data_IF_406260003735
#
_entry.id   IF_406260003735
#
_cell.length_a   1.000
_cell.length_b   1.000
_cell.length_c   1.000
_cell.angle_alpha   90.00
_cell.angle_beta   90.00
_cell.angle_gamma   90.00
#
_symmetry.space_group_name_H-M   'P 1'
#
loop_
_entity.id
_entity.type
_entity.pdbx_description
1 polymer ?
#
# COMPACT_ATOMS: atom_id res chain seq x y z
N UNK A 1 7.79 9.91 27.91
CA UNK A 1 7.07 9.18 26.97
C UNK A 1 7.90 9.08 25.59
N UNK A 2 8.16 7.51 26.01
CA UNK A 2 8.68 6.79 25.02
C UNK A 2 7.63 5.65 23.99
N UNK A 3 7.54 6.30 22.98
CA UNK A 3 6.98 5.48 21.93
C UNK A 3 7.55 4.12 21.19
N UNK A 4 6.26 3.39 21.81
CA UNK A 4 6.78 2.04 21.29
C UNK A 4 7.61 1.62 20.38
N UNK A 5 7.90 0.79 19.89
CA UNK A 5 9.46 -0.12 19.36
C UNK A 5 8.38 -0.56 17.88
N UNK A 6 8.33 0.67 17.18
CA UNK A 6 8.00 0.84 15.91
C UNK A 6 9.26 0.61 15.24
N UNK A 7 9.26 -1.07 14.67
CA UNK A 7 10.63 -1.02 13.72
C UNK A 7 10.67 0.05 12.68
N UNK A 8 11.13 1.39 12.72
CA UNK A 8 11.14 2.67 11.34
C UNK A 8 11.67 1.49 10.40
N UNK A 9 11.04 1.76 9.08
CA UNK A 9 11.06 1.01 7.60
C UNK A 9 12.77 1.27 7.92
N UNK A 10 13.47 0.30 7.48
CA UNK A 10 15.24 -0.07 7.05
C UNK A 10 15.33 1.16 5.92
N UNK A 11 15.64 2.65 6.81
CA UNK A 11 15.95 3.86 5.32
C UNK A 11 17.65 3.15 5.45
N UNK A 12 17.69 3.95 3.99
CA UNK A 12 18.82 3.67 3.53
C UNK A 12 19.49 5.18 3.81
N UNK A 13 20.66 5.45 4.35
CA UNK A 13 21.37 6.96 3.83
C UNK A 13 21.72 7.35 2.36
N UNK A 14 21.28 6.53 1.52
CA UNK A 14 21.47 7.17 -0.13
C UNK A 14 20.69 6.58 -0.78
N UNK A 15 19.49 6.72 -1.89
CA UNK A 15 18.80 6.12 -2.64
C UNK A 15 19.15 6.65 -4.26
N UNK A 16 19.27 5.23 -5.48
CA UNK A 16 19.86 5.90 -6.74
C UNK A 16 18.31 6.91 -7.22
N UNK A 17 17.40 5.92 -6.73
CA UNK A 17 15.99 7.50 -6.85
C UNK A 17 15.17 7.31 -5.69
N UNK A 18 14.23 8.07 -5.70
CA UNK A 18 13.18 8.64 -5.05
C UNK A 18 12.14 9.10 -5.42
N UNK A 19 11.28 8.34 -5.41
CA UNK A 19 9.56 8.75 -6.26
C UNK A 19 8.71 9.23 -5.09
N UNK A 20 8.10 10.12 -5.20
CA UNK A 20 7.11 10.60 -4.40
C UNK A 20 5.68 10.13 -4.74
N UNK A 21 4.70 9.50 -4.67
CA UNK A 21 3.92 9.01 -5.33
C UNK A 21 3.85 6.91 -5.43
N UNK A 22 3.53 6.28 -4.68
CA UNK A 22 2.98 4.90 -4.92
C UNK A 22 1.84 4.82 -5.41
N UNK A 23 1.03 5.49 -6.35
CA UNK A 23 0.14 5.33 -7.35
C UNK A 23 0.59 4.78 -8.96
N UNK A 24 -0.65 4.70 -9.43
CA UNK A 24 -0.47 4.02 -11.00
C UNK A 24 0.94 4.29 -11.88
N UNK A 25 1.21 5.86 -12.25
CA UNK A 25 2.95 5.84 -12.60
C UNK A 25 3.60 5.47 -11.73
N UNK A 26 3.74 5.67 -10.49
CA UNK A 26 4.98 5.96 -9.68
C UNK A 26 5.34 4.16 -9.47
N UNK A 27 4.27 3.26 -9.06
CA UNK A 27 4.78 1.82 -8.71
C UNK A 27 5.46 1.46 -10.60
N UNK A 28 4.57 1.89 -11.73
CA UNK A 28 5.26 1.23 -12.50
C UNK A 28 6.45 2.08 -12.71
N UNK A 29 6.88 3.28 -12.64
CA UNK A 29 8.18 3.41 -13.10
C UNK A 29 9.53 2.72 -11.93
N UNK A 30 8.96 2.42 -10.55
CA UNK A 30 9.84 2.01 -9.59
C UNK A 30 9.68 0.17 -10.14
N UNK A 31 8.87 -0.31 -10.43
CA UNK A 31 9.20 -1.67 -11.10
C UNK A 31 10.12 -1.62 -11.76
N UNK A 32 10.27 -0.80 -12.99
CA UNK A 32 11.21 -0.73 -14.35
C UNK A 32 12.46 -0.45 -13.80
N UNK A 33 12.34 0.96 -12.83
CA UNK A 33 14.14 0.83 -12.67
C UNK A 33 13.95 0.12 -11.50
N UNK A 34 13.42 -0.56 -10.73
CA UNK A 34 14.21 -1.60 -9.41
C UNK A 34 15.01 -2.88 -10.24
N UNK A 35 14.71 -3.16 -11.75
CA UNK A 35 15.41 -4.02 -12.61
C UNK A 35 16.98 -3.86 -12.43
N UNK A 36 16.82 -2.35 -12.67
CA UNK A 36 18.59 -2.07 -13.08
C UNK A 36 18.86 -1.66 -11.98
N UNK A 37 18.46 -0.93 -10.96
CA UNK A 37 19.40 0.09 -9.65
C UNK A 37 18.81 -0.12 -8.54
N UNK A 38 19.65 -0.90 -7.32
CA UNK A 38 19.04 -1.78 -6.81
C UNK A 38 18.49 -0.72 -5.04
N UNK A 39 18.72 0.57 -4.91
CA UNK A 39 18.32 1.36 -4.04
C UNK A 39 17.16 2.54 -3.87
N UNK A 40 15.79 1.79 -4.25
CA UNK A 40 15.03 2.68 -4.32
C UNK A 40 14.18 2.79 -2.94
N UNK A 41 13.88 4.23 -3.05
CA UNK A 41 12.02 4.33 -2.20
C UNK A 41 11.54 5.23 -2.82
N UNK A 42 10.18 4.42 -2.66
CA UNK A 42 8.30 5.05 -3.23
C UNK A 42 8.31 5.86 -1.26
N UNK A 43 7.83 6.76 -1.90
CA UNK A 43 6.80 7.80 -0.60
C UNK A 43 6.15 8.18 -1.09
N UNK A 44 4.57 7.65 -0.43
CA UNK A 44 3.01 7.06 -0.97
C UNK A 44 3.00 7.80 0.65
N UNK A 45 1.39 9.03 0.40
CA UNK A 45 0.51 9.89 1.54
C UNK A 45 -0.30 8.19 2.18
N UNK A 46 -0.80 7.82 1.37
CA UNK A 46 -1.75 6.48 1.85
C UNK A 46 -1.19 5.15 2.29
N UNK A 47 -2.21 4.51 3.26
CA UNK A 47 -1.16 3.20 3.11
C UNK A 47 -1.25 2.06 2.44
N UNK A 48 -0.80 1.19 2.70
CA UNK A 48 -1.29 -0.15 2.09
C UNK A 48 -2.78 -0.57 1.96
N UNK A 49 -3.57 -0.28 1.46
CA UNK A 49 -5.19 -0.96 1.48
C UNK A 49 -5.30 -1.79 0.95
N UNK A 50 -5.87 -3.08 1.12
CA UNK A 50 -6.78 -4.02 0.29
C UNK A 50 -7.76 -3.28 -0.81
N UNK A 51 -7.81 -2.80 -1.89
CA UNK A 51 -8.10 -2.45 -2.86
C UNK A 51 -8.81 -3.41 -3.78
N UNK A 52 -10.29 -3.73 -3.69
CA UNK A 52 -11.29 -4.64 -4.07
C UNK A 52 -10.62 -4.73 -5.60
N UNK A 53 -10.15 -6.00 -6.15
CA UNK A 53 -10.06 -5.87 -7.43
C UNK A 53 -11.58 -5.81 -8.29
N UNK A 54 -11.28 -5.39 -9.16
CA UNK A 54 -12.60 -5.72 -10.28
C UNK A 54 -12.76 -6.69 -10.48
N UNK A 55 -12.16 -8.16 -10.09
CA UNK A 55 -12.60 -9.40 -10.22
C UNK A 55 -12.35 -10.18 -8.74
N UNK A 56 -12.53 -9.37 -7.91
CA UNK A 56 -12.74 -9.93 -6.37
C UNK A 56 -14.22 -10.65 -6.27
N UNK A 57 -14.15 -11.93 -5.35
CA UNK A 57 -15.87 -12.15 -5.74
C UNK A 57 -16.12 -11.21 -4.58
N UNK A 58 -17.96 -11.25 -4.93
CA UNK A 58 -18.68 -10.13 -3.78
C UNK A 58 -18.45 -11.13 -2.74
N UNK A 59 -18.14 -10.32 -1.86
CA UNK A 59 -18.95 -10.23 -0.50
C UNK A 59 -20.18 -11.40 0.07
N UNK A 60 -19.85 -12.92 0.47
CA UNK A 60 -20.70 -13.62 0.86
C UNK A 60 -21.41 -13.06 1.89
N UNK A 61 -22.31 -11.75 2.28
CA UNK A 61 -23.51 -11.46 3.02
C UNK A 61 -24.53 -12.04 2.94
N UNK A 62 -24.72 -12.26 3.95
CA UNK A 62 -25.81 -13.38 3.92
C UNK A 62 -27.13 -12.73 3.95
N UNK A 63 -27.22 -12.27 3.18
CA UNK A 63 -28.88 -11.36 2.88
C UNK A 63 -28.08 -10.09 2.19
N UNK A 64 -28.18 -10.10 0.48
CA UNK A 64 -28.71 -8.91 -0.34
C UNK A 64 -27.05 -8.34 -0.44
N UNK A 65 -26.66 -8.94 -1.88
CA UNK A 65 -25.25 -8.55 -2.66
C UNK A 65 -24.95 -6.51 -2.34
N UNK A 66 -24.52 -5.94 -1.71
CA UNK A 66 -24.04 -4.78 -1.78
C UNK A 66 -23.00 -4.20 -1.99
N UNK A 67 -22.63 -3.31 -2.94
CA UNK A 67 -21.11 -2.60 -3.32
C UNK A 67 -21.24 -1.87 -2.50
N UNK A 68 -21.41 -1.11 -1.45
CA UNK A 68 -21.03 -0.01 -0.35
C UNK A 68 -19.99 -0.60 -0.02
N UNK A 69 -18.67 0.07 0.20
CA UNK A 69 -17.71 -0.13 1.30
C UNK A 69 -17.98 -0.11 2.74
N UNK A 70 -17.92 -1.05 3.32
CA UNK A 70 -17.89 -0.99 5.02
C UNK A 70 -16.76 -0.33 5.50
N UNK A 71 -17.08 0.81 5.81
CA UNK A 71 -15.78 1.58 7.05
C UNK A 71 -15.96 0.81 8.36
N UNK A 72 -15.11 0.47 9.09
CA UNK A 72 -15.11 -0.13 10.39
C UNK A 72 -16.00 -0.85 11.18
N UNK A 73 -16.00 -2.20 11.06
CA UNK A 73 -16.28 -3.01 11.79
C UNK A 73 -15.50 -4.58 12.51
N UNK A 74 -14.84 -4.03 13.26
CA UNK A 74 -14.18 -5.22 13.96
C UNK A 74 -15.31 -6.16 14.87
N UNK A 75 -15.38 -7.49 14.60
CA UNK A 75 -16.64 -8.23 15.69
C UNK A 75 -15.41 -8.77 16.58
N UNK A 76 -16.00 -8.37 17.88
CA UNK A 76 -15.38 -9.59 19.00
C UNK A 76 -15.75 -10.89 18.81
#
# INVERSE_FOLDING_TARGET
MQFPNERLPKILNKYDFIIAGGGTAGLTVADRLSAAFPNMLVVEYGDLEYARGAFDPPDIVFGAATTAQRPGLFNF
#
